data_IF_515524779534
#
_entry.id   IF_515524779534
#
_cell.length_a   1.000
_cell.length_b   1.000
_cell.length_c   1.000
_cell.angle_alpha   90.00
_cell.angle_beta   90.00
_cell.angle_gamma   90.00
#
_symmetry.space_group_name_H-M   'P 1'
#
loop_
_entity.id
_entity.type
_entity.pdbx_description
1 polymer ?
#
# COMPACT_ATOMS: atom_id res chain seq x y z
N UNK A 1 -13.19 2.48 11.39
CA UNK A 1 -12.34 3.50 10.07
C UNK A 1 -10.87 3.69 10.66
N UNK A 2 -10.37 2.89 9.60
CA UNK A 2 -8.43 2.61 9.69
C UNK A 2 -7.55 3.97 8.83
N UNK A 3 -6.78 3.64 8.86
CA UNK A 3 -6.00 5.09 8.64
C UNK A 3 -4.45 4.12 8.12
N UNK A 4 -4.66 3.87 6.64
CA UNK A 4 -3.32 3.57 6.27
C UNK A 4 -1.85 4.21 6.28
N UNK A 5 -1.12 3.58 6.70
CA UNK A 5 0.20 4.24 6.93
C UNK A 5 1.26 3.60 5.43
N UNK A 6 2.08 4.38 4.93
CA UNK A 6 2.93 4.36 3.57
C UNK A 6 3.61 2.84 3.73
N UNK A 7 4.22 3.18 5.49
CA UNK A 7 4.48 1.41 5.66
C UNK A 7 3.90 0.14 5.04
N UNK A 8 2.59 0.18 5.09
CA UNK A 8 1.59 -1.28 5.31
C UNK A 8 1.97 -1.26 3.84
N UNK A 9 2.09 0.18 2.66
CA UNK A 9 1.83 -0.36 1.64
C UNK A 9 3.69 -1.14 1.16
N UNK A 10 4.57 -0.41 1.72
CA UNK A 10 6.00 -0.57 1.46
C UNK A 10 6.23 -1.88 2.04
N UNK A 11 5.78 -2.49 2.87
CA UNK A 11 5.87 -3.53 3.32
C UNK A 11 5.17 -5.13 2.59
N UNK A 12 4.02 -4.60 2.38
CA UNK A 12 2.97 -5.44 0.93
C UNK A 12 3.91 -5.92 0.13
N UNK A 13 4.74 -4.58 -0.36
CA UNK A 13 5.00 -4.59 -1.69
C UNK A 13 6.49 -5.16 -1.71
N UNK A 14 7.53 -5.28 -0.54
CA UNK A 14 8.90 -5.47 -0.33
C UNK A 14 9.48 -6.70 0.39
N UNK A 15 7.98 -7.07 1.24
CA UNK A 15 8.64 -7.39 2.27
C UNK A 15 8.34 -9.09 1.98
N UNK A 16 8.72 -10.37 2.23
CA UNK A 16 8.72 -11.54 1.50
C UNK A 16 8.09 -12.15 2.93
N UNK A 17 8.49 -11.96 4.10
CA UNK A 17 8.53 -12.58 5.31
C UNK A 17 6.64 -12.65 5.83
N UNK A 18 6.66 -12.71 7.52
CA UNK A 18 5.30 -12.30 7.83
C UNK A 18 4.38 -11.15 7.97
N UNK A 19 5.45 -10.23 8.23
CA UNK A 19 5.41 -8.84 8.03
C UNK A 19 4.05 -8.33 6.80
N UNK A 20 5.27 -8.76 5.86
CA UNK A 20 4.37 -8.44 4.74
C UNK A 20 3.02 -9.29 4.16
N UNK A 21 3.35 -10.50 4.57
CA UNK A 21 2.26 -11.19 4.27
C UNK A 21 0.81 -10.60 5.28
N UNK A 22 1.43 -10.42 6.06
CA UNK A 22 0.09 -9.47 7.16
C UNK A 22 -0.45 -8.30 6.31
N UNK A 23 0.74 -7.36 6.10
CA UNK A 23 0.20 -6.69 4.90
C UNK A 23 -0.44 -6.60 4.21
N UNK A 24 -0.49 -7.55 3.34
CA UNK A 24 -0.52 -8.40 2.18
C UNK A 24 -2.71 -8.52 2.34
N UNK A 25 -2.65 -9.38 3.58
CA UNK A 25 -3.80 -9.54 3.91
C UNK A 25 -5.04 -8.11 4.35
N UNK A 26 -4.56 -7.75 5.28
CA UNK A 26 -5.00 -6.30 5.27
C UNK A 26 -5.45 -5.89 4.18
N UNK A 27 -4.76 -5.39 3.21
CA UNK A 27 -4.88 -4.60 1.76
C UNK A 27 -5.94 -5.58 1.25
N UNK A 28 -5.80 -6.67 1.06
CA UNK A 28 -6.96 -7.12 0.45
C UNK A 28 -8.19 -7.35 1.13
N UNK A 29 -8.78 -6.88 2.52
CA UNK A 29 -9.66 -6.54 3.03
C UNK A 29 -10.02 -4.95 2.81
N UNK A 30 -9.19 -4.04 2.79
CA UNK A 30 -9.33 -2.98 2.16
C UNK A 30 -10.33 -2.54 0.37
N UNK A 31 -9.44 -3.79 0.03
CA UNK A 31 -9.64 -3.80 -1.58
C UNK A 31 -10.98 -4.18 -1.71
N UNK A 32 -11.31 -5.43 -0.87
CA UNK A 32 -12.79 -6.22 -1.14
C UNK A 32 -13.70 -5.52 -0.50
N UNK A 33 -13.33 -4.17 0.10
CA UNK A 33 -14.39 -3.20 0.93
C UNK A 33 -14.91 -3.94 2.57
N UNK A 34 -14.59 -5.51 3.04
CA UNK A 34 -14.09 -5.42 4.39
C UNK A 34 -13.85 -4.50 5.58
N UNK A 35 -12.81 -3.82 5.16
CA UNK A 35 -12.80 -3.25 6.24
C UNK A 35 -12.46 -1.58 5.56
N UNK A 36 -13.13 -0.40 5.75
CA UNK A 36 -12.81 0.89 5.52
C UNK A 36 -11.73 1.59 6.09
N UNK A 37 -10.67 1.95 5.37
CA UNK A 37 -9.19 2.87 5.78
C UNK A 37 -9.73 4.27 4.86
N UNK A 38 -8.97 5.18 5.30
CA UNK A 38 -8.46 5.80 4.57
C UNK A 38 -7.21 6.54 4.72
N UNK A 39 -6.70 7.55 3.69
CA UNK A 39 -4.95 7.97 3.85
C UNK A 39 -4.98 9.48 3.94
N UNK A 40 -3.69 10.29 3.73
CA UNK A 40 -3.45 11.10 3.59
C UNK A 40 -2.72 11.52 2.09
N UNK A 41 -2.57 12.22 1.20
CA UNK A 41 -1.90 12.74 0.11
C UNK A 41 -0.95 12.39 0.27
N UNK A 42 0.28 13.32 1.61
CA UNK A 42 1.37 12.80 1.65
C UNK A 42 2.22 11.41 2.42
N UNK A 43 0.93 10.41 2.70
CA UNK A 43 0.98 9.16 2.28
C UNK A 43 1.21 8.58 1.09
N UNK A 44 0.69 9.40 0.22
CA UNK A 44 0.85 8.52 -0.76
C UNK A 44 2.15 9.67 -1.66
N UNK A 45 2.36 10.60 -1.77
CA UNK A 45 3.61 10.75 -1.65
C UNK A 45 4.90 10.29 -1.35
N UNK A 46 4.86 10.26 -0.16
CA UNK A 46 6.14 9.50 0.67
C UNK A 46 6.08 8.33 0.42
N UNK A 47 4.97 7.02 -0.05
CA UNK A 47 5.51 6.14 -1.17
C UNK A 47 5.54 5.98 -2.30
N UNK A 48 5.14 6.72 -3.12
CA UNK A 48 5.21 6.95 -4.67
C UNK A 48 6.81 7.27 -4.85
N UNK A 49 7.06 8.33 -3.73
CA UNK A 49 8.48 8.70 -4.19
C UNK A 49 9.29 7.39 -4.09
N UNK A 50 8.91 6.71 -2.91
CA UNK A 50 9.98 5.50 -2.30
C UNK A 50 10.46 4.49 -3.30
N UNK A 51 8.91 4.13 -4.12
CA UNK A 51 8.72 2.96 -5.02
C UNK A 51 9.47 3.18 -6.13
N UNK A 52 8.99 4.55 -6.88
CA UNK A 52 9.74 4.58 -8.12
C UNK A 52 11.45 4.74 -7.75
N UNK A 53 12.11 4.34 -6.54
CA UNK A 53 13.96 3.87 -6.69
C UNK A 53 13.37 2.75 -6.74
N UNK A 54 13.08 2.03 -6.75
CA UNK A 54 12.60 0.82 -6.33
C UNK A 54 12.50 -0.50 -7.30
N UNK A 55 11.44 0.22 -8.35
CA UNK A 55 10.45 -0.32 -9.29
C UNK A 55 10.84 0.13 -10.49
N UNK A 56 9.86 -0.60 -11.35
CA UNK A 56 10.20 -0.03 -12.69
C UNK A 56 8.27 0.88 -12.62
N UNK A 57 8.20 1.98 -13.61
CA UNK A 57 7.19 2.88 -13.48
C UNK A 57 6.10 1.98 -13.46
N UNK A 58 5.81 1.05 -14.20
CA UNK A 58 4.28 0.36 -14.16
C UNK A 58 4.53 -0.47 -13.30
N UNK A 59 5.38 -0.88 -12.23
CA UNK A 59 4.96 -1.72 -10.89
C UNK A 59 4.41 -0.32 -9.92
N UNK A 60 5.08 0.46 -10.08
CA UNK A 60 4.90 1.70 -8.83
C UNK A 60 3.80 1.97 -9.44
N UNK A 61 3.12 2.21 -10.39
CA UNK A 61 1.76 2.92 -10.52
C UNK A 61 0.87 1.41 -9.88
N UNK A 62 1.03 0.84 -10.37
CA UNK A 62 0.18 -1.02 -10.14
C UNK A 62 0.00 -0.84 -8.79
N UNK A 63 1.23 -1.14 -8.16
CA UNK A 63 1.34 -1.09 -6.49
C UNK A 63 0.37 0.60 -5.94
N UNK A 64 0.22 1.80 -6.58
CA UNK A 64 -0.08 2.43 -5.79
C UNK A 64 -2.01 2.14 -5.98
N UNK A 65 -2.33 1.53 -6.66
CA UNK A 65 -3.64 1.11 -7.18
C UNK A 65 -4.46 1.14 -5.48
N UNK A 66 -4.07 0.78 -4.46
CA UNK A 66 -4.31 0.26 -3.45
C UNK A 66 -5.26 1.58 -2.71
N UNK A 67 -4.24 3.15 -2.86
CA UNK A 67 -4.67 4.29 -2.48
C UNK A 67 -6.35 4.65 -2.71
N UNK A 68 -6.77 4.12 -4.45
CA UNK A 68 -8.21 4.43 -4.60
C UNK A 68 -9.20 3.53 -4.05
N UNK A 69 -8.76 3.10 -3.49
CA UNK A 69 -10.14 2.21 -2.03
C UNK A 69 -9.84 2.81 -0.87
N UNK A 70 -9.08 3.68 -0.74
CA UNK A 70 -9.21 4.35 0.63
C UNK A 70 -9.56 5.58 0.22
#
# INVERSE_FOLDING_TARGET
>A
MYYLDSNMVIYASGDSGVKGEWCRSVISMIENGSVSACTSYLTFDEYFYKIKKEFSHEDAVKLSEIFLYC
#
